data_IF_483404014664
#
_entry.id   IF_483404014664
#
_cell.length_a   1.000
_cell.length_b   1.000
_cell.length_c   1.000
_cell.angle_alpha   90.00
_cell.angle_beta   90.00
_cell.angle_gamma   90.00
#
_symmetry.space_group_name_H-M   'P 1'
#
loop_
_entity.id
_entity.type
_entity.pdbx_description
1 polymer ?
#
# COMPACT_ATOMS: atom_id res chain seq x y z
N UNK A 1 51.44 -38.96 -21.19
CA UNK A 1 50.00 -38.56 -20.33
C UNK A 1 49.89 -40.32 -19.37
N UNK A 2 50.27 -40.40 -18.18
CA UNK A 2 49.58 -41.19 -17.73
C UNK A 2 48.53 -41.45 -17.29
N UNK A 3 47.76 -42.99 -17.85
CA UNK A 3 46.70 -43.39 -17.32
C UNK A 3 46.20 -43.02 -16.43
N UNK A 4 46.52 -42.85 -15.32
CA UNK A 4 46.03 -42.52 -13.57
C UNK A 4 46.02 -40.87 -14.21
N UNK A 5 46.47 -39.84 -14.57
CA UNK A 5 46.32 -38.31 -14.56
C UNK A 5 44.83 -38.24 -15.79
N UNK A 6 45.10 -38.94 -16.84
CA UNK A 6 43.52 -39.17 -17.40
C UNK A 6 42.37 -39.51 -17.09
N UNK A 7 42.63 -40.51 -16.32
CA UNK A 7 41.03 -41.26 -14.99
C UNK A 7 40.77 -39.85 -13.98
N UNK A 8 41.91 -39.22 -13.44
CA UNK A 8 41.65 -38.49 -12.24
C UNK A 8 40.88 -36.80 -12.74
N UNK A 9 40.95 -36.37 -14.23
CA UNK A 9 41.04 -35.28 -14.88
C UNK A 9 39.36 -35.39 -15.59
N UNK A 10 39.08 -36.73 -16.05
CA UNK A 10 38.00 -37.07 -16.64
C UNK A 10 36.90 -37.73 -15.08
N UNK A 11 37.29 -37.82 -13.95
CA UNK A 11 36.74 -38.19 -12.53
C UNK A 11 36.25 -36.46 -12.68
N UNK A 12 37.29 -35.68 -12.45
CA UNK A 12 36.79 -34.33 -11.75
C UNK A 12 35.74 -33.63 -13.04
N UNK A 13 35.81 -33.75 -13.86
CA UNK A 13 35.56 -32.78 -14.83
C UNK A 13 33.94 -33.47 -15.06
N UNK A 14 33.97 -35.14 -15.03
CA UNK A 14 32.15 -35.76 -14.85
C UNK A 14 31.62 -35.11 -13.87
N UNK A 15 32.20 -34.65 -12.47
CA UNK A 15 31.92 -34.59 -11.48
C UNK A 15 31.26 -33.10 -11.70
N UNK A 16 32.36 -31.80 -12.06
CA UNK A 16 31.85 -30.61 -12.10
C UNK A 16 31.22 -30.75 -13.68
N UNK A 17 30.75 -31.55 -14.42
CA UNK A 17 29.47 -31.17 -15.25
C UNK A 17 28.47 -31.87 -14.45
N UNK A 18 28.36 -32.81 -13.47
CA UNK A 18 26.91 -33.35 -13.06
C UNK A 18 26.69 -32.41 -12.01
N UNK A 19 27.65 -31.81 -11.01
CA UNK A 19 27.70 -30.45 -10.46
C UNK A 19 26.67 -29.60 -11.14
N UNK A 20 27.16 -29.23 -12.38
CA UNK A 20 26.64 -28.36 -12.99
C UNK A 20 25.06 -28.97 -14.00
N UNK A 21 24.96 -29.84 -13.71
CA UNK A 21 23.57 -30.50 -14.53
C UNK A 21 22.79 -30.69 -13.17
N UNK A 22 23.09 -30.88 -11.95
CA UNK A 22 22.28 -30.74 -10.82
C UNK A 22 21.60 -29.52 -10.26
N UNK A 23 22.93 -28.18 -10.54
CA UNK A 23 22.14 -26.92 -10.63
C UNK A 23 21.35 -26.16 -12.02
N UNK A 24 21.29 -26.87 -13.28
CA UNK A 24 20.70 -26.75 -14.36
C UNK A 24 19.36 -27.52 -13.62
N UNK A 25 19.18 -28.39 -13.34
CA UNK A 25 17.29 -29.70 -13.09
C UNK A 25 17.15 -29.31 -11.91
N UNK A 26 17.83 -28.90 -11.14
CA UNK A 26 17.29 -28.72 -9.46
C UNK A 26 17.26 -27.04 -9.85
N UNK A 27 15.68 -26.69 -9.72
CA UNK A 27 14.68 -25.35 -9.67
C UNK A 27 15.43 -24.49 -8.72
N UNK A 28 16.43 -23.90 -8.34
CA UNK A 28 16.72 -23.46 -7.53
C UNK A 28 15.62 -21.84 -6.95
N UNK A 29 14.44 -21.84 -7.33
CA UNK A 29 13.49 -21.46 -7.12
C UNK A 29 13.13 -21.67 -6.19
N UNK A 30 13.67 -20.71 -4.69
CA UNK A 30 12.75 -20.40 -3.49
C UNK A 30 11.72 -19.71 -3.64
N UNK A 31 11.41 -19.48 -4.58
CA UNK A 31 9.97 -18.60 -4.97
C UNK A 31 8.82 -19.33 -4.62
N UNK A 32 8.54 -19.10 -3.61
CA UNK A 32 6.61 -19.37 -3.21
C UNK A 32 5.92 -18.29 -3.73
N UNK A 33 5.09 -18.60 -4.68
CA UNK A 33 4.13 -18.35 -5.24
C UNK A 33 2.96 -17.59 -4.28
N UNK A 34 2.64 -16.50 -4.28
CA UNK A 34 1.71 -15.78 -3.71
C UNK A 34 0.41 -16.19 -3.43
N UNK A 35 0.14 -17.31 -4.52
CA UNK A 35 -1.10 -18.25 -5.23
C UNK A 35 -0.83 -19.64 -4.51
N UNK A 36 0.22 -19.88 -3.60
CA UNK A 36 -0.04 -21.55 -3.11
C UNK A 36 0.41 -21.04 -1.79
N UNK A 37 -0.06 -19.77 -0.72
CA UNK A 37 -0.28 -20.26 0.67
C UNK A 37 -1.92 -19.22 0.31
N UNK A 38 -2.86 -20.47 1.37
CA UNK A 38 -3.96 -20.01 1.37
C UNK A 38 -4.03 -19.06 2.46
N UNK A 39 -4.81 -17.65 1.82
CA UNK A 39 -4.28 -16.46 2.65
C UNK A 39 -5.62 -15.75 3.77
N UNK A 40 -6.41 -17.04 4.61
CA UNK A 40 -7.23 -18.06 3.92
C UNK A 40 -8.22 -16.61 2.96
N UNK A 41 -8.13 -16.03 2.07
CA UNK A 41 -9.22 -15.27 1.05
C UNK A 41 -9.09 -14.00 1.98
N UNK A 42 -7.91 -13.41 2.06
CA UNK A 42 -7.59 -12.03 1.57
C UNK A 42 -8.09 -10.96 3.02
N UNK A 43 -7.17 -10.26 2.99
CA UNK A 43 -7.49 -9.63 4.11
C UNK A 43 -8.21 -8.12 3.44
N UNK A 44 -9.53 -7.72 4.15
CA UNK A 44 -10.66 -6.51 3.65
C UNK A 44 -10.55 -5.76 4.52
N UNK A 45 -10.53 -4.40 4.23
CA UNK A 45 -11.64 -3.45 4.54
C UNK A 45 -12.82 -3.67 5.25
N UNK A 46 -13.20 -3.42 6.46
CA UNK A 46 -14.34 -3.88 7.29
C UNK A 46 -15.42 -2.92 6.75
N UNK A 47 -16.88 -3.65 6.55
CA UNK A 47 -18.12 -2.81 6.33
C UNK A 47 -18.45 -2.22 7.57
N UNK A 48 -18.50 -1.11 7.27
CA UNK A 48 -19.45 -0.13 8.38
C UNK A 48 -20.78 1.06 7.62
N UNK A 49 -21.75 0.84 8.29
CA UNK A 49 -21.87 2.00 7.85
C UNK A 49 -21.91 3.75 8.49
N UNK A 50 -21.09 3.42 9.15
CA UNK A 50 -20.12 4.53 10.14
C UNK A 50 -19.03 4.12 11.09
N UNK A 51 -18.30 4.67 10.21
CA UNK A 51 -16.58 4.51 10.53
C UNK A 51 -15.23 5.37 10.12
N UNK A 52 -14.51 5.32 11.00
CA UNK A 52 -13.29 6.18 10.66
C UNK A 52 -12.26 5.00 10.30
N UNK A 53 -11.76 5.58 9.20
CA UNK A 53 -9.96 4.62 9.05
C UNK A 53 -8.96 5.38 8.66
N UNK A 54 -7.82 5.51 9.16
CA UNK A 54 -6.48 5.39 8.97
C UNK A 54 -5.28 4.79 8.78
N UNK A 55 -4.42 5.09 7.64
CA UNK A 55 -2.92 4.11 7.33
C UNK A 55 -2.40 5.53 6.43
N UNK A 56 -1.31 4.30 6.69
CA UNK A 56 0.25 4.91 6.01
C UNK A 56 1.10 3.55 5.81
N UNK A 57 1.31 3.89 4.68
CA UNK A 57 2.68 3.40 3.72
C UNK A 57 3.87 4.08 3.66
N UNK A 58 4.68 4.11 4.55
CA UNK A 58 6.22 4.61 4.34
C UNK A 58 7.06 3.57 3.58
N UNK A 59 8.15 4.29 2.93
CA UNK A 59 9.14 3.81 2.02
C UNK A 59 9.91 4.11 2.39
N UNK A 60 11.36 4.13 3.20
CA UNK A 60 12.60 4.16 3.33
C UNK A 60 12.12 5.66 4.49
N UNK A 61 11.35 5.50 5.54
CA UNK A 61 10.67 6.70 6.45
C UNK A 61 10.34 7.74 5.57
N UNK A 62 10.35 7.67 4.07
CA UNK A 62 9.23 9.24 3.46
C UNK A 62 7.92 8.36 3.15
N UNK A 63 7.05 9.61 3.19
CA UNK A 63 4.93 9.21 2.46
C UNK A 63 5.43 8.54 1.25
N UNK A 64 4.79 7.12 1.22
CA UNK A 64 4.40 6.99 -0.13
C UNK A 64 3.06 6.84 -0.31
N UNK A 65 2.30 6.60 0.71
CA UNK A 65 0.82 7.13 1.15
C UNK A 65 0.26 6.76 2.23
N UNK A 66 -0.34 7.98 2.36
CA UNK A 66 -1.09 8.39 3.83
C UNK A 66 -2.64 8.61 3.37
N UNK A 67 -3.54 8.38 4.43
CA UNK A 67 -4.77 8.33 4.13
C UNK A 67 -5.59 8.66 5.76
N UNK A 68 -6.68 8.94 5.74
CA UNK A 68 -7.46 9.76 6.72
C UNK A 68 -8.89 9.42 5.93
N UNK A 69 -9.90 8.42 6.77
CA UNK A 69 -11.38 8.67 5.87
C UNK A 69 -12.39 8.52 7.02
N UNK A 70 -13.62 9.29 7.11
CA UNK A 70 -14.77 8.97 8.17
C UNK A 70 -15.90 8.70 6.91
N UNK A 71 -17.01 8.41 7.60
CA UNK A 71 -18.30 8.14 6.71
C UNK A 71 -19.51 7.77 8.35
N UNK A 72 -20.07 9.46 8.49
CA UNK A 72 -20.94 9.39 9.71
C UNK A 72 -22.28 8.93 9.69
N UNK A 73 -22.75 8.35 10.72
CA UNK A 73 -24.60 7.97 10.53
C UNK A 73 -25.73 8.30 9.83
N UNK A 74 -24.88 10.24 9.61
CA UNK A 74 -26.50 11.26 9.33
C UNK A 74 -25.85 11.47 7.61
N UNK A 75 -24.57 10.55 6.98
CA UNK A 75 -24.01 10.81 5.88
C UNK A 75 -22.97 11.91 5.45
N UNK A 76 -22.38 12.57 6.21
CA UNK A 76 -20.90 13.29 6.52
C UNK A 76 -20.41 12.39 5.96
N UNK A 77 -19.46 13.13 4.98
CA UNK A 77 -17.96 11.98 5.25
C UNK A 77 -16.71 12.88 4.49
N UNK A 78 -15.56 12.61 5.04
CA UNK A 78 -14.30 12.90 5.08
C UNK A 78 -13.73 11.80 4.35
N UNK A 79 -12.50 12.61 3.13
CA UNK A 79 -11.11 11.82 3.15
C UNK A 79 -10.01 12.64 3.18
N UNK A 80 -8.99 12.14 3.17
CA UNK A 80 -7.75 13.00 3.37
C UNK A 80 -7.06 11.98 2.89
N UNK A 81 -6.11 12.26 1.89
CA UNK A 81 -4.92 11.33 1.05
C UNK A 81 -3.74 12.45 0.79
N UNK A 82 -2.97 11.51 0.96
CA UNK A 82 -1.33 12.81 1.20
C UNK A 82 -0.35 11.42 0.19
N UNK A 83 0.06 11.98 -1.08
CA UNK A 83 0.87 10.35 -1.70
C UNK A 83 2.42 11.80 -1.87
N UNK A 84 2.71 12.47 -0.93
CA UNK A 84 4.23 12.74 -0.83
C UNK A 84 3.71 14.70 -1.12
N UNK A 85 3.75 14.67 -2.87
CA UNK A 85 4.14 16.12 -3.20
C UNK A 85 3.02 16.82 -3.40
N UNK A 86 1.76 15.60 -3.48
CA UNK A 86 0.03 15.94 -3.69
C UNK A 86 -0.78 15.43 -2.58
N UNK A 87 -1.48 16.53 -1.95
CA UNK A 87 -2.27 16.39 -0.70
C UNK A 87 -3.31 16.56 -1.32
N UNK A 88 -4.80 16.01 -1.07
CA UNK A 88 -6.18 15.66 -1.27
C UNK A 88 -6.52 15.47 -0.10
N UNK A 89 -7.81 16.71 0.02
CA UNK A 89 -8.82 16.41 1.14
C UNK A 89 -10.19 16.62 0.48
N UNK A 90 -11.05 15.97 0.79
CA UNK A 90 -12.53 15.62 0.22
C UNK A 90 -13.42 15.84 1.27
N UNK A 91 -14.45 17.08 1.29
CA UNK A 91 -15.93 17.02 2.49
C UNK A 91 -17.11 16.39 1.49
N UNK A 92 -17.93 15.91 1.87
CA UNK A 92 -19.20 15.84 1.11
C UNK A 92 -20.14 15.46 2.74
N UNK A 93 -21.16 16.73 2.58
CA UNK A 93 -21.88 17.04 3.77
C UNK A 93 -23.08 15.75 4.34
N UNK A 94 -23.60 15.14 2.84
CA UNK A 94 -24.44 14.59 3.04
C UNK A 94 -24.76 14.01 1.85
N UNK A 95 -25.12 12.55 1.45
CA UNK A 95 -25.52 11.86 0.25
C UNK A 95 -26.10 12.69 -0.22
N UNK A 96 -25.63 12.59 -2.07
CA UNK A 96 -26.42 13.70 -2.82
C UNK A 96 -25.83 15.23 -2.78
N UNK A 97 -24.68 15.72 -2.14
CA UNK A 97 -24.49 16.98 -1.99
C UNK A 97 -23.57 17.15 -2.59
N UNK A 98 -22.82 18.10 -3.12
CA UNK A 98 -21.64 18.46 -3.75
C UNK A 98 -20.42 17.76 -3.33
N UNK A 99 -19.05 17.25 -3.83
CA UNK A 99 -18.22 17.26 -3.09
C UNK A 99 -16.84 18.25 -3.35
N UNK A 100 -16.46 18.50 -1.63
CA UNK A 100 -16.21 19.54 -2.39
C UNK A 100 -14.23 19.09 -2.07
N UNK A 101 -13.33 19.78 -2.91
CA UNK A 101 -12.09 18.98 -2.75
C UNK A 101 -10.91 19.93 -2.56
N UNK A 102 -10.33 19.76 -1.80
CA UNK A 102 -8.49 20.89 -1.48
C UNK A 102 -7.61 20.12 -1.98
N UNK A 103 -7.03 20.58 -2.90
CA UNK A 103 -5.92 20.05 -3.63
C UNK A 103 -4.58 20.97 -3.32
N UNK A 104 -3.66 20.30 -2.60
CA UNK A 104 -2.36 20.95 -2.63
C UNK A 104 -1.29 20.14 -3.75
N UNK A 105 -0.21 20.88 -4.16
CA UNK A 105 0.57 20.53 -4.66
C UNK A 105 1.75 21.29 -4.68
N UNK A 106 3.14 20.70 -4.12
CA UNK A 106 4.22 21.34 -3.84
C UNK A 106 5.02 21.29 -4.98
N UNK A 107 4.72 20.86 -5.76
CA UNK A 107 5.69 20.68 -7.31
C UNK A 107 5.32 21.83 -8.54
N UNK A 108 5.73 22.96 -8.58
CA UNK A 108 5.46 24.03 -9.55
C UNK A 108 5.05 23.38 -10.79
N UNK A 109 5.91 21.79 -11.37
CA UNK A 109 6.11 21.66 -12.40
C UNK A 109 4.70 21.22 -13.28
N UNK A 110 3.82 20.68 -12.13
CA UNK A 110 2.93 20.09 -12.61
C UNK A 110 1.67 20.52 -13.02
N UNK A 111 1.62 21.65 -12.27
CA UNK A 111 0.00 22.97 -11.62
C UNK A 111 -0.73 23.12 -13.27
N UNK A 112 -0.09 23.53 -14.00
CA UNK A 112 -1.06 24.13 -15.24
C UNK A 112 -1.55 22.73 -15.89
N UNK A 113 -1.02 22.06 -15.81
CA UNK A 113 -1.85 20.35 -16.49
C UNK A 113 -2.76 19.85 -15.66
N UNK A 114 -2.76 19.95 -14.17
CA UNK A 114 -3.62 19.86 -13.19
C UNK A 114 -5.00 20.89 -13.60
N UNK A 115 -4.35 22.22 -13.32
CA UNK A 115 -5.55 23.22 -13.94
C UNK A 115 -6.49 22.84 -14.99
N UNK A 116 -5.58 22.50 -15.60
CA UNK A 116 -6.44 22.38 -17.32
C UNK A 116 -7.56 21.00 -16.78
N UNK A 117 -6.53 20.16 -16.59
CA UNK A 117 -7.48 18.57 -16.59
C UNK A 117 -8.86 19.41 -15.60
N UNK A 118 -8.53 19.72 -14.09
CA UNK A 118 -9.79 20.28 -13.47
C UNK A 118 -10.67 20.74 -14.13
N UNK A 119 -10.26 21.78 -14.75
CA UNK A 119 -10.88 22.69 -15.85
C UNK A 119 -11.88 21.86 -17.22
N UNK A 120 -11.49 21.05 -17.67
CA UNK A 120 -11.91 20.47 -18.69
C UNK A 120 -12.85 19.09 -18.73
N UNK A 121 -13.32 19.13 -17.33
CA UNK A 121 -14.23 18.25 -16.43
C UNK A 121 -15.23 18.99 -16.18
N UNK A 122 -16.22 18.64 -17.02
CA UNK A 122 -17.76 19.31 -17.18
C UNK A 122 -18.52 19.50 -15.63
N UNK A 123 -18.03 18.32 -14.75
CA UNK A 123 -18.87 17.82 -13.49
C UNK A 123 -17.87 18.74 -12.72
N UNK A 124 -16.89 19.41 -13.04
CA UNK A 124 -15.69 19.89 -11.72
C UNK A 124 -16.16 21.37 -11.96
N UNK A 125 -16.02 22.10 -10.66
CA UNK A 125 -15.92 23.86 -11.14
C UNK A 125 -14.84 24.00 -9.66
N UNK A 126 -14.06 24.89 -10.55
CA UNK A 126 -12.57 25.11 -9.89
C UNK A 126 -13.24 26.75 -8.94
N UNK A 127 -13.53 26.59 -7.90
CA UNK A 127 -13.50 27.44 -7.01
C UNK A 127 -12.77 28.76 -6.53
N UNK A 128 -11.13 27.93 -6.09
CA UNK A 128 -10.78 28.82 -5.70
C UNK A 128 -8.66 28.05 -6.32
N UNK A 129 -8.10 29.17 -7.06
CA UNK A 129 -6.64 29.14 -6.98
C UNK A 129 -6.05 30.02 -5.84
N UNK A 130 -4.78 29.29 -5.19
CA UNK A 130 -4.17 30.35 -4.42
C UNK A 130 -2.56 29.36 -4.53
N UNK A 131 -1.72 30.25 -4.73
CA UNK A 131 0.03 29.74 -5.25
C UNK A 131 0.46 30.54 -3.84
N UNK A 132 1.74 30.17 -3.21
CA UNK A 132 2.55 30.10 -2.31
C UNK A 132 4.22 29.99 -3.01
N UNK A 133 4.95 30.39 -2.47
CA UNK A 133 6.25 30.27 -3.08
C UNK A 133 6.87 28.75 -3.36
N UNK A 134 5.96 27.65 -2.36
CA UNK A 134 6.61 26.33 -2.15
C UNK A 134 5.47 25.21 -2.51
N UNK A 135 3.97 26.02 -2.67
CA UNK A 135 3.07 25.00 -3.34
C UNK A 135 1.72 26.16 -4.00
N UNK A 136 0.72 25.04 -4.63
CA UNK A 136 -0.21 25.75 -5.19
C UNK A 136 -1.23 24.71 -4.57
N UNK A 137 -2.31 25.64 -4.16
CA UNK A 137 -3.76 25.19 -3.60
C UNK A 137 -4.86 25.07 -4.05
N UNK A 138 -5.30 24.38 -5.06
CA UNK A 138 -6.77 24.36 -5.50
C UNK A 138 -8.30 24.14 -4.72
N UNK A 139 -8.71 24.58 -4.55
CA UNK A 139 -10.74 24.60 -4.20
C UNK A 139 -11.48 24.26 -5.49
N UNK A 140 -11.96 22.57 -5.14
CA UNK A 140 -12.75 22.09 -6.32
C UNK A 140 -13.56 21.72 -5.76
N UNK A 141 -15.24 22.36 -6.51
CA UNK A 141 -16.40 21.50 -6.21
C UNK A 141 -16.56 20.68 -7.35
N UNK A 142 -17.10 19.43 -6.81
CA UNK A 142 -17.70 18.18 -7.94
C UNK A 142 -19.36 18.24 -7.70
N UNK A 143 -19.43 17.84 -8.71
CA UNK A 143 -21.24 17.59 -8.78
C UNK A 143 -21.86 15.89 -7.93
N UNK A 144 -22.69 15.83 -7.64
CA UNK A 144 -22.95 14.75 -6.75
C UNK A 144 -22.33 12.87 -6.89
N UNK A 145 -21.43 12.76 -6.35
CA UNK A 145 -20.75 11.83 -6.09
C UNK A 145 -20.73 11.47 -5.29
N UNK A 146 -20.78 9.76 -4.83
CA UNK A 146 -21.09 8.98 -3.35
C UNK A 146 -19.19 9.03 -2.78
N UNK A 147 -18.83 9.94 -1.89
CA UNK A 147 -17.63 10.06 -1.67
C UNK A 147 -17.24 8.66 -0.85
N UNK A 148 -18.53 8.37 -0.20
CA UNK A 148 -17.95 6.63 0.76
C UNK A 148 -17.76 5.68 0.31
N UNK A 149 -17.42 5.05 -1.17
CA UNK A 149 -16.78 4.46 -2.25
C UNK A 149 -15.10 4.65 -2.48
N UNK A 150 -14.68 6.42 -2.10
CA UNK A 150 -13.64 6.43 -1.97
C UNK A 150 -12.97 6.17 -1.05
N UNK A 151 -13.45 6.61 0.23
CA UNK A 151 -13.30 6.11 1.24
C UNK A 151 -12.88 4.78 1.64
N UNK A 152 -13.61 3.92 1.04
CA UNK A 152 -13.38 2.80 1.25
C UNK A 152 -12.20 1.97 0.45
N UNK A 153 -12.24 2.57 -0.66
CA UNK A 153 -11.33 2.30 -1.75
C UNK A 153 -10.20 2.81 -1.45
N UNK A 154 -9.27 4.07 -0.60
CA UNK A 154 -8.42 4.33 -0.16
C UNK A 154 -8.11 3.32 0.65
N UNK A 155 -8.71 2.81 1.78
CA UNK A 155 -8.43 1.94 2.88
C UNK A 155 -7.98 0.60 2.71
N UNK A 156 -8.85 -0.17 1.25
CA UNK A 156 -8.41 -1.28 0.34
C UNK A 156 -7.17 -0.73 -0.22
N UNK A 157 -6.55 -0.01 -0.90
CA UNK A 157 -5.26 0.38 -0.97
C UNK A 157 -4.12 0.03 0.04
N UNK A 158 -4.74 0.05 1.29
CA UNK A 158 -3.30 0.47 2.36
C UNK A 158 -3.68 -1.60 2.58
N UNK A 159 -5.21 -2.22 2.85
CA UNK A 159 -5.14 -3.34 3.40
C UNK A 159 -4.46 -4.27 1.92
N UNK A 160 -4.75 -3.96 0.69
CA UNK A 160 -4.42 -5.05 -0.42
C UNK A 160 -2.81 -5.03 -0.05
N UNK A 161 -2.11 -3.73 0.18
CA UNK A 161 -0.55 -3.78 0.27
C UNK A 161 0.28 -4.69 1.39
N UNK A 162 -0.39 -5.33 2.40
CA UNK A 162 -0.17 -6.42 3.12
C UNK A 162 -0.08 -7.73 2.63
N UNK A 163 -0.82 -8.03 1.15
CA UNK A 163 -0.82 -8.75 0.55
C UNK A 163 0.96 -9.07 0.16
N UNK A 164 1.97 -8.13 0.35
CA UNK A 164 3.15 -8.45 -0.52
C UNK A 164 4.03 -9.23 0.37
N UNK A 165 3.01 -9.68 1.35
CA UNK A 165 4.03 -10.95 2.44
C UNK A 165 2.58 -11.95 3.11
N UNK A 166 3.94 -12.91 3.03
CA UNK A 166 2.73 -13.79 3.80
C UNK A 166 2.93 -13.75 5.30
N UNK A 167 2.11 -14.40 6.05
CA UNK A 167 1.36 -14.03 7.33
C UNK A 167 1.55 -16.04 8.37
N UNK A 168 1.76 -16.13 9.71
CA UNK A 168 1.35 -17.04 9.83
C UNK A 168 0.28 -16.57 11.16
N UNK A 169 -0.81 -17.26 11.51
CA UNK A 169 -1.95 -17.12 12.09
C UNK A 169 -0.90 -17.64 13.94
N UNK A 170 -1.72 -16.82 14.91
CA UNK A 170 -1.35 -17.04 16.38
C UNK A 170 -2.19 -17.90 16.64
N UNK A 171 -1.45 -18.94 17.15
CA UNK A 171 -2.57 -20.19 18.00
C UNK A 171 -3.16 -19.41 19.36
N UNK A 172 -3.19 -19.10 19.60
CA UNK A 172 -4.20 -18.76 20.78
C UNK A 172 -4.52 -17.22 20.91
N UNK A 173 -6.35 -16.95 20.35
CA UNK A 173 -6.71 -16.36 20.25
C UNK A 173 -8.48 -16.80 21.13
N UNK A 174 -7.21 -16.32 22.71
CA UNK A 174 -8.62 -16.00 23.34
C UNK A 174 -9.85 -14.76 23.64
N UNK A 175 -9.31 -13.86 22.61
CA UNK A 175 -9.98 -12.86 22.25
C UNK A 175 -10.30 -12.38 21.25
N UNK A 176 -11.23 -12.71 20.77
CA UNK A 176 -12.52 -12.57 19.52
C UNK A 176 -11.79 -11.81 18.57
N UNK A 177 -10.89 -12.10 17.52
CA UNK A 177 -9.91 -11.41 16.45
C UNK A 177 -9.23 -11.99 16.54
N UNK A 178 -8.52 -12.53 15.53
CA UNK A 178 -7.41 -13.41 14.98
C UNK A 178 -5.98 -12.60 14.93
N UNK A 179 -5.26 -13.02 15.22
CA UNK A 179 -3.84 -12.51 15.28
C UNK A 179 -2.52 -12.83 13.90
N UNK A 180 -1.95 -11.78 13.30
CA UNK A 180 -1.18 -12.53 12.20
C UNK A 180 0.57 -11.99 12.44
N UNK A 181 1.30 -12.71 12.05
CA UNK A 181 2.79 -12.49 12.41
C UNK A 181 2.73 -12.33 10.80
N UNK A 182 3.91 -11.72 10.11
CA UNK A 182 4.16 -11.71 8.85
C UNK A 182 5.66 -12.91 8.47
N UNK A 183 6.17 -13.25 7.74
CA UNK A 183 6.70 -13.81 7.57
C UNK A 183 7.72 -13.50 6.25
N UNK A 184 9.04 -13.84 6.96
CA UNK A 184 10.37 -13.38 5.90
C UNK A 184 10.07 -14.37 4.70
N UNK A 185 10.70 -14.39 3.45
CA UNK A 185 10.50 -15.47 2.47
C UNK A 185 11.19 -14.67 0.89
N UNK A 186 10.83 -15.64 0.25
CA UNK A 186 10.71 -15.49 -1.21
C UNK A 186 9.44 -15.54 -1.87
N UNK A 187 9.29 -14.34 -2.80
CA UNK A 187 8.15 -14.19 -3.04
C UNK A 187 7.96 -13.85 -4.86
N UNK A 188 6.97 -14.30 -5.32
CA UNK A 188 6.93 -13.81 -6.39
C UNK A 188 5.92 -12.60 -6.90
N UNK A 189 6.33 -11.30 -7.22
CA UNK A 189 5.38 -10.26 -8.06
C UNK A 189 5.65 -10.53 -9.82
N UNK A 190 5.86 -9.23 -9.86
CA UNK A 190 6.21 -8.81 -11.54
C UNK A 190 7.73 -9.09 -11.38
N UNK A 191 8.44 -9.09 -10.61
CA UNK A 191 9.77 -9.80 -10.53
C UNK A 191 9.71 -10.34 -9.11
N UNK A 192 10.47 -11.47 -9.20
CA UNK A 192 10.80 -12.22 -8.04
C UNK A 192 11.26 -10.94 -6.86
N UNK A 193 11.42 -10.95 -5.61
CA UNK A 193 11.83 -10.39 -4.39
C UNK A 193 12.03 -11.23 -3.39
N UNK A 194 12.61 -10.13 -2.38
CA UNK A 194 13.07 -11.31 -1.16
C UNK A 194 12.63 -10.18 0.13
N UNK A 195 12.02 -11.17 0.72
CA UNK A 195 11.83 -10.24 2.09
C UNK A 195 12.46 -10.39 3.42
N UNK A 196 13.03 -9.43 3.98
CA UNK A 196 13.90 -10.04 5.36
C UNK A 196 14.01 -8.36 6.78
N UNK A 197 13.86 -9.07 8.19
CA UNK A 197 13.39 -7.91 9.01
C UNK A 197 11.62 -7.75 8.95
N UNK A 198 10.73 -8.62 8.62
CA UNK A 198 9.74 -8.79 8.56
C UNK A 198 8.80 -8.55 10.06
N UNK A 199 8.61 -8.19 10.57
CA UNK A 199 8.09 -7.62 11.83
C UNK A 199 6.78 -7.20 12.33
N UNK A 200 5.65 -6.71 13.01
CA UNK A 200 4.73 -6.50 13.66
C UNK A 200 3.44 -7.44 13.43
N UNK A 201 2.57 -6.61 13.48
CA UNK A 201 1.07 -7.65 13.37
C UNK A 201 0.08 -7.08 12.71
N UNK A 202 -0.87 -8.37 12.07
CA UNK A 202 -2.11 -7.79 11.73
C UNK A 202 -3.15 -7.94 12.58
N UNK A 203 -4.41 -7.69 13.32
CA UNK A 203 -5.37 -8.07 13.61
C UNK A 203 -6.59 -7.99 13.19
N UNK A 204 -7.55 -9.07 13.05
CA UNK A 204 -8.78 -8.95 12.50
C UNK A 204 -9.89 -8.66 13.36
N UNK A 205 -10.90 -8.60 12.81
CA UNK A 205 -12.10 -8.38 13.42
C UNK A 205 -12.70 -10.15 13.86
N UNK A 206 -13.11 -10.70 14.87
CA UNK A 206 -13.38 -11.95 14.98
C UNK A 206 -12.51 -12.89 14.78
N UNK A 207 -13.44 -14.11 13.93
CA UNK A 207 -12.79 -15.16 12.90
C UNK A 207 -12.77 -14.77 11.52
N UNK A 208 -13.33 -12.65 11.34
CA UNK A 208 -13.34 -12.81 9.99
C UNK A 208 -11.79 -12.63 9.25
N UNK A 209 -11.63 -12.16 8.05
CA UNK A 209 -10.19 -11.55 7.30
C UNK A 209 -10.65 -9.98 7.28
N UNK A 210 -11.64 -9.27 7.80
CA UNK A 210 -11.67 -8.01 8.16
C UNK A 210 -10.69 -7.08 9.21
N UNK A 211 -9.71 -6.14 8.77
CA UNK A 211 -8.78 -6.11 9.24
C UNK A 211 -9.09 -4.79 10.19
N UNK A 212 -9.11 -5.04 11.57
CA UNK A 212 -9.39 -4.00 12.71
C UNK A 212 -8.06 -3.10 12.27
N UNK A 213 -6.90 -3.65 12.22
CA UNK A 213 -5.75 -2.90 12.70
C UNK A 213 -4.67 -3.93 12.78
N UNK A 214 -3.35 -2.86 11.78
CA UNK A 214 -2.12 -3.09 10.81
C UNK A 214 -0.66 -2.58 11.76
N UNK A 215 -0.01 -3.09 11.68
CA UNK A 215 1.45 -1.97 12.02
C UNK A 215 2.69 -3.62 11.71
N UNK A 216 2.74 -3.14 10.39
CA UNK A 216 3.90 -4.29 9.72
C UNK A 216 5.09 -3.13 9.39
N UNK A 217 6.24 -3.90 9.33
CA UNK A 217 7.73 -3.54 8.86
C UNK A 217 8.42 -4.26 8.45
N UNK A 218 8.74 -4.15 7.20
CA UNK A 218 9.65 -5.13 6.04
C UNK A 218 10.96 -4.39 5.39
N UNK A 219 11.71 -4.94 4.91
CA UNK A 219 13.00 -5.21 3.87
C UNK A 219 12.28 -5.85 2.93
N UNK A 220 12.75 -5.10 1.91
CA UNK A 220 11.93 -5.88 0.37
C UNK A 220 13.92 -5.49 -0.46
N UNK A 221 14.09 -6.99 -1.19
CA UNK A 221 15.31 -6.75 -2.04
C UNK A 221 14.43 -7.31 -3.26
N UNK A 222 14.81 -6.47 -4.63
CA UNK A 222 14.48 -6.61 -5.48
C UNK A 222 15.55 -6.20 -7.15
N UNK A 223 15.64 -7.14 -7.86
CA UNK A 223 15.48 -8.53 -8.22
C UNK A 223 16.31 -9.49 -6.93
N UNK A 224 15.03 -10.45 -6.77
CA UNK A 224 15.75 -11.55 -5.51
C UNK A 224 15.18 -12.58 -5.72
N UNK A 225 15.07 -13.72 -6.99
CA UNK A 225 14.55 -14.90 -7.20
C UNK A 225 15.42 -16.06 -6.72
N UNK A 226 16.86 -16.06 -5.99
CA UNK A 226 17.37 -17.09 -5.56
C UNK A 226 18.62 -16.32 -4.63
N UNK A 227 19.21 -17.05 -4.27
CA UNK A 227 20.24 -16.33 -2.82
C UNK A 227 21.02 -16.63 -3.54
N UNK A 228 21.96 -16.26 -4.87
CA UNK A 228 22.87 -15.88 -5.96
C UNK A 228 22.57 -14.88 -6.30
N UNK A 229 21.36 -14.11 -6.66
CA UNK A 229 20.64 -12.86 -7.28
C UNK A 229 20.99 -12.13 -5.88
N UNK A 230 20.06 -12.30 -4.89
CA UNK A 230 20.03 -11.31 -3.23
C UNK A 230 21.52 -11.22 -2.71
N UNK A 231 22.82 -12.31 -2.75
CA UNK A 231 23.92 -11.85 -2.47
C UNK A 231 24.39 -10.65 -3.66
N UNK A 232 24.23 -11.05 -4.91
CA UNK A 232 24.79 -10.00 -6.37
C UNK A 232 24.15 -8.87 -5.78
N UNK A 233 22.69 -8.38 -5.95
CA UNK A 233 22.17 -7.16 -5.26
C UNK A 233 23.38 -6.69 -4.56
N UNK A 234 22.85 -7.14 -2.99
CA UNK A 234 23.85 -6.75 -1.71
C UNK A 234 24.96 -6.50 -2.15
N UNK A 235 25.85 -7.12 -2.49
CA UNK A 235 27.55 -6.58 -3.56
C UNK A 235 27.35 -5.64 -3.96
N UNK A 236 26.60 -5.49 -5.24
CA UNK A 236 26.40 -4.41 -6.77
C UNK A 236 25.42 -3.12 -6.70
N UNK A 237 24.34 -3.22 -5.53
CA UNK A 237 23.68 -2.79 -5.70
C UNK A 237 22.88 -1.85 -4.32
N UNK A 238 21.61 -1.32 -4.41
CA UNK A 238 21.24 -0.25 -3.40
C UNK A 238 21.51 -1.36 -1.97
N UNK A 239 20.85 -0.61 -1.11
CA UNK A 239 20.48 -1.25 0.15
C UNK A 239 18.85 -1.91 -0.36
N UNK A 240 18.37 -3.18 0.88
CA UNK A 240 16.86 -3.37 0.62
C UNK A 240 16.30 -1.98 1.29
N UNK A 241 15.05 -1.80 0.50
CA UNK A 241 14.47 -0.91 0.57
C UNK A 241 13.32 -1.53 2.35
N UNK A 242 13.19 -0.16 2.76
CA UNK A 242 12.58 -0.77 3.87
C UNK A 242 11.17 0.21 4.14
N UNK A 243 9.76 -1.11 4.21
CA UNK A 243 8.56 -0.46 4.55
C UNK A 243 8.00 -0.33 5.79
N UNK A 244 7.55 0.67 6.08
CA UNK A 244 6.51 0.61 7.44
C UNK A 244 5.49 0.68 6.50
N UNK A 245 4.03 -0.42 7.35
CA UNK A 245 2.41 -0.20 7.20
C UNK A 245 1.89 0.26 8.11
N UNK A 246 0.67 1.00 8.46
CA UNK A 246 -0.20 1.22 9.03
C UNK A 246 -1.31 1.54 8.98
N UNK A 247 -2.49 0.65 9.89
CA UNK A 247 -3.83 0.54 9.46
C UNK A 247 -4.60 0.66 10.78
N UNK A 248 -6.21 1.75 10.85
CA UNK A 248 -6.48 0.61 11.66
C UNK A 248 -7.73 1.34 11.15
N UNK A 249 -9.27 1.10 11.72
CA UNK A 249 -10.26 1.14 11.46
C UNK A 249 -11.03 0.72 12.66
N UNK A 250 -11.58 1.96 13.02
CA UNK A 250 -13.08 1.96 14.26
C UNK A 250 -14.36 1.98 13.61
N UNK A 251 -14.93 1.34 13.63
CA UNK A 251 -16.44 1.22 13.71
C UNK A 251 -16.99 1.91 14.91
N UNK A 252 -18.05 2.43 14.58
CA UNK A 252 -18.87 3.26 15.70
C UNK A 252 -19.45 4.80 15.47
N UNK A 253 -20.00 5.81 16.55
CA UNK A 253 -20.23 6.66 16.56
C UNK A 253 -19.13 7.87 15.91
N UNK A 254 -19.16 8.24 15.14
CA UNK A 254 -17.86 9.25 13.77
C UNK A 254 -18.70 10.71 13.78
N UNK A 255 -17.87 11.99 13.87
CA UNK A 255 -18.31 13.34 13.62
C UNK A 255 -17.64 13.47 12.57
N UNK A 256 -17.79 13.85 11.44
CA UNK A 256 -16.93 15.27 10.48
C UNK A 256 -17.41 16.43 10.64
N UNK A 257 -16.89 17.21 10.68
CA UNK A 257 -17.15 18.42 11.23
C UNK A 257 -16.99 19.44 9.57
N UNK A 258 -17.42 20.64 9.11
CA UNK A 258 -17.43 20.93 7.77
C UNK A 258 -15.96 21.86 8.27
N UNK A 259 -14.81 21.32 7.23
CA UNK A 259 -13.37 21.62 6.79
C UNK A 259 -13.55 23.77 6.67
N UNK A 260 -12.87 24.73 7.17
CA UNK A 260 -13.30 25.77 6.94
C UNK A 260 -12.64 26.53 5.52
N UNK A 261 -11.91 25.78 5.07
CA UNK A 261 -11.81 26.15 3.25
C UNK A 261 -13.39 25.54 2.80
N UNK A 262 -14.14 25.01 2.93
CA UNK A 262 -15.49 24.79 2.42
C UNK A 262 -16.90 25.99 2.73
N UNK A 263 -16.45 27.49 2.35
CA UNK A 263 -17.13 28.53 2.52
C UNK A 263 -18.54 27.72 1.66
N UNK A 264 -19.27 28.25 2.20
CA UNK A 264 -20.64 28.49 1.37
C UNK A 264 -20.83 29.54 0.42
N UNK A 265 -20.99 29.25 -0.85
CA UNK A 265 -21.02 30.45 -2.00
C UNK A 265 -22.41 30.65 -1.47
N UNK A 266 -22.78 31.48 -0.15
CA UNK A 266 -24.05 32.67 -0.03
C UNK A 266 -23.94 33.52 -0.45
N UNK A 267 -23.62 34.24 -1.92
CA UNK A 267 -23.54 35.51 -2.82
C UNK A 267 -23.74 36.21 -1.60
N UNK A 268 -23.21 37.29 -1.84
CA UNK A 268 -23.11 38.55 -0.98
C UNK A 268 -23.56 39.41 -2.49
N UNK A 269 -24.30 39.38 -3.40
CA UNK A 269 -25.03 40.16 -4.56
C UNK A 269 -26.24 40.66 -4.75
#
# INVERSE_FOLDING_TARGET
MDRRTARLLNGVLALCCLALVFTAVYPFTTVDTHSKNPVDERFTVPESDEYRATGAILADSETALEFEGAVTADGGRYLFINEGAVRTEQFQASPGDPVYRRIVVEDGGSTDRRREWIQSDTERELLRESRTDDAVTFIVKQDATDLADDVSGAASVIVRSLYVLGYKQEADTTQGATVYEPKNGWYEGVEPYHINGATGKVRSIGDTTDVRSATVTWDQTRPAGTYAELALVRLTGDAPKTYDLSFEFESGETTVSRPSWVTDNRTEA
#
